data_IF_838350658321
#
_entry.id   IF_838350658321
#
_cell.length_a   1.000
_cell.length_b   1.000
_cell.length_c   1.000
_cell.angle_alpha   90.00
_cell.angle_beta   90.00
_cell.angle_gamma   90.00
#
_symmetry.space_group_name_H-M   'P 1'
#
loop_
_entity.id
_entity.type
_entity.pdbx_description
1 polymer ?
#
# COMPACT_ATOMS: atom_id res chain seq x y z
N UNK A 1 -7.31 -1.12 -23.40
CA UNK A 1 -7.56 0.01 -22.59
C UNK A 1 -6.70 0.82 -23.16
N UNK A 2 -6.61 1.94 -23.42
CA UNK A 2 -5.80 3.37 -24.05
C UNK A 2 -4.84 3.28 -22.48
N UNK A 3 -3.26 3.21 -22.61
CA UNK A 3 -2.53 3.00 -21.77
C UNK A 3 -2.49 4.59 -20.87
N UNK A 4 -2.68 5.42 -21.32
CA UNK A 4 -2.93 6.70 -20.61
C UNK A 4 -3.88 6.75 -19.18
N UNK A 5 -4.86 5.76 -19.13
CA UNK A 5 -5.72 5.77 -18.35
C UNK A 5 -5.49 5.06 -17.31
N UNK A 6 -4.65 4.02 -17.46
CA UNK A 6 -4.44 3.30 -16.26
C UNK A 6 -3.49 3.45 -15.17
N UNK A 7 -2.61 4.52 -15.89
CA UNK A 7 -1.62 5.39 -15.55
C UNK A 7 -1.85 6.45 -14.19
N UNK A 8 -2.92 7.26 -14.52
CA UNK A 8 -3.89 7.75 -13.74
C UNK A 8 -4.34 7.22 -12.65
N UNK A 9 -5.17 6.01 -13.00
CA UNK A 9 -6.10 5.06 -11.61
C UNK A 9 -5.19 4.66 -11.03
N UNK A 10 -3.63 4.11 -11.22
CA UNK A 10 -2.14 3.94 -10.51
C UNK A 10 -2.27 5.08 -9.40
N UNK A 11 -1.96 6.11 -9.85
CA UNK A 11 -1.64 7.25 -9.29
C UNK A 11 -2.94 7.18 -8.01
N UNK A 12 -3.45 7.71 -8.40
CA UNK A 12 -4.74 7.53 -7.21
C UNK A 12 -5.08 6.17 -6.48
N UNK A 13 -4.36 5.27 -6.85
CA UNK A 13 -4.41 3.73 -5.81
C UNK A 13 -2.77 4.04 -5.01
N UNK A 14 -1.85 4.50 -5.32
CA UNK A 14 -0.86 4.93 -4.89
C UNK A 14 -1.05 6.19 -3.43
N UNK A 15 -1.70 7.02 -3.64
CA UNK A 15 -2.72 8.49 -2.52
C UNK A 15 -3.49 7.34 -1.56
N UNK A 16 -3.75 6.64 -1.79
CA UNK A 16 -4.70 5.87 -0.55
C UNK A 16 -4.16 4.89 -0.45
N UNK A 17 -3.61 4.04 -1.05
CA UNK A 17 -2.59 3.36 -0.28
C UNK A 17 -1.67 4.16 0.89
N UNK A 18 -1.29 5.26 0.63
CA UNK A 18 -0.97 6.30 1.75
C UNK A 18 -1.50 6.60 3.00
N UNK A 19 -2.62 6.67 2.88
CA UNK A 19 -3.92 6.88 3.48
C UNK A 19 -4.30 5.67 4.36
N UNK A 20 -4.18 4.24 3.69
CA UNK A 20 -4.57 3.11 4.47
C UNK A 20 -3.43 2.96 5.43
N UNK A 21 -1.79 2.81 5.16
CA UNK A 21 -1.04 2.83 5.73
C UNK A 21 -0.89 3.80 6.73
N UNK A 22 -1.89 4.40 7.11
CA UNK A 22 -1.70 5.45 8.05
C UNK A 22 -3.41 5.13 8.96
N UNK A 23 -3.82 3.84 8.94
CA UNK A 23 -4.89 3.41 9.66
C UNK A 23 -6.27 4.23 8.92
N UNK A 24 -6.40 4.76 7.87
CA UNK A 24 -7.49 5.11 7.32
C UNK A 24 -8.42 4.24 6.51
N UNK A 25 -9.35 3.65 7.12
CA UNK A 25 -10.40 2.77 6.36
C UNK A 25 -10.70 3.60 4.38
N UNK A 26 -10.23 2.73 3.68
CA UNK A 26 -10.49 3.70 2.51
C UNK A 26 -11.63 2.19 1.84
N UNK A 27 -13.18 2.89 1.52
CA UNK A 27 -13.97 2.16 0.83
C UNK A 27 -13.98 2.48 -1.03
N UNK A 28 -13.29 1.62 -1.30
CA UNK A 28 -13.24 1.68 -2.65
C UNK A 28 -14.40 1.61 -3.59
N UNK A 29 -14.91 3.56 -3.97
CA UNK A 29 -16.49 3.48 -4.57
C UNK A 29 -15.84 3.62 -6.01
N UNK A 30 -15.14 3.70 -6.36
CA UNK A 30 -14.72 4.13 -7.60
C UNK A 30 -14.34 2.76 -8.70
N UNK A 31 -15.39 2.29 -9.47
CA UNK A 31 -15.22 1.34 -10.16
C UNK A 31 -13.88 0.88 -11.43
N UNK A 32 -14.00 2.45 -11.92
CA UNK A 32 -12.62 2.20 -12.47
C UNK A 32 -11.49 1.89 -11.61
N UNK A 33 -11.06 2.91 -10.60
CA UNK A 33 -9.73 2.73 -9.59
C UNK A 33 -9.56 0.86 -9.80
N UNK A 34 -11.41 1.05 -8.74
CA UNK A 34 -11.15 -0.20 -8.34
C UNK A 34 -11.06 -1.81 -9.22
N UNK A 35 -11.19 -1.63 -10.84
CA UNK A 35 -10.90 -2.43 -11.96
C UNK A 35 -9.40 -2.61 -11.72
N UNK A 36 -8.76 -1.61 -12.09
CA UNK A 36 -7.35 -1.17 -12.12
C UNK A 36 -6.61 -1.94 -10.98
N UNK A 37 -7.01 -1.63 -9.70
CA UNK A 37 -6.82 -2.59 -8.78
C UNK A 37 -6.85 -4.14 -8.85
N UNK A 38 -7.57 -4.49 -8.98
CA UNK A 38 -8.19 -6.11 -9.54
C UNK A 38 -6.47 -6.33 -10.51
N UNK A 39 -6.81 -6.03 -11.57
CA UNK A 39 -5.87 -5.80 -12.49
C UNK A 39 -4.21 -6.14 -12.38
N UNK A 40 -4.06 -5.09 -11.10
CA UNK A 40 -2.63 -5.30 -10.54
C UNK A 40 -2.46 -6.38 -9.35
N UNK A 41 -3.47 -6.64 -8.48
CA UNK A 41 -4.38 -8.28 -7.90
C UNK A 41 -3.63 -9.51 -8.60
N UNK A 42 -3.74 -9.63 -9.99
CA UNK A 42 -3.52 -11.00 -10.72
C UNK A 42 -2.18 -11.37 -10.63
N UNK A 43 -1.00 -10.73 -10.23
CA UNK A 43 0.19 -10.11 -10.04
C UNK A 43 0.67 -9.97 -8.79
N UNK A 44 0.72 -10.75 -7.93
CA UNK A 44 1.41 -10.80 -6.79
C UNK A 44 2.34 -10.00 -6.08
N UNK A 45 3.22 -10.80 -7.01
CA UNK A 45 5.15 -9.91 -7.16
C UNK A 45 4.75 -8.12 -7.51
N UNK A 46 3.92 -8.17 -8.27
CA UNK A 46 4.09 -6.76 -9.05
C UNK A 46 2.90 -5.93 -7.92
N UNK A 47 2.28 -6.65 -7.83
CA UNK A 47 1.06 -6.00 -6.25
C UNK A 47 2.07 -5.25 -5.22
N UNK A 48 2.62 -6.69 -4.28
CA UNK A 48 3.78 -6.21 -3.55
C UNK A 48 4.57 -5.26 -3.95
N UNK A 49 5.10 -4.88 -4.56
CA UNK A 49 6.70 -4.15 -5.25
C UNK A 49 5.57 -2.50 -5.53
N UNK A 50 4.65 -2.74 -5.99
CA UNK A 50 3.49 -1.65 -6.26
C UNK A 50 3.04 -0.84 -4.94
N UNK A 51 3.10 -1.68 -3.81
CA UNK A 51 2.31 -1.20 -1.98
C UNK A 51 3.82 -1.06 -1.73
N UNK A 52 4.90 -1.66 -1.45
CA UNK A 52 5.40 -1.41 -0.86
C UNK A 52 6.69 -0.03 -1.67
N UNK A 53 6.71 0.30 -2.80
CA UNK A 53 7.10 1.57 -3.74
C UNK A 53 6.11 2.80 -3.15
N UNK A 54 4.94 2.28 -2.93
CA UNK A 54 3.62 3.60 -2.50
C UNK A 54 3.15 3.97 -1.45
N UNK A 55 3.78 3.11 -0.09
CA UNK A 55 3.93 3.57 1.07
C UNK A 55 4.68 2.49 2.27
N UNK A 56 5.15 1.84 1.32
CA UNK A 56 6.34 1.17 2.30
C UNK A 56 5.56 -0.30 2.72
N UNK A 57 4.63 -0.63 2.84
CA UNK A 57 3.59 -1.48 2.80
C UNK A 57 2.82 -2.63 2.05
N UNK A 58 2.72 -3.44 2.44
CA UNK A 58 1.33 -4.48 1.97
C UNK A 58 0.46 -3.88 2.31
N UNK A 59 -0.17 -3.86 1.47
CA UNK A 59 -1.74 -2.88 1.65
C UNK A 59 -2.41 -3.92 1.34
N UNK A 60 -3.19 -4.64 2.32
CA UNK A 60 -4.39 -5.85 2.40
C UNK A 60 -5.39 -5.35 1.49
N UNK A 61 -5.59 -5.88 0.36
CA UNK A 61 -7.08 -6.15 -0.32
C UNK A 61 -8.07 -6.42 0.22
N UNK A 62 -9.54 -6.42 0.42
CA UNK A 62 -10.40 -6.82 1.41
C UNK A 62 -11.78 -6.85 0.39
N UNK A 63 -12.62 -7.96 0.27
CA UNK A 63 -13.84 -7.88 -0.28
C UNK A 63 -14.83 -7.82 0.30
N UNK A 64 -15.44 -6.65 0.59
CA UNK A 64 -16.50 -6.45 1.40
C UNK A 64 -17.47 -5.43 0.45
N UNK A 65 -18.54 -5.76 0.83
CA UNK A 65 -19.53 -4.89 0.57
C UNK A 65 -20.15 -4.13 1.39
N UNK A 66 -20.60 -2.44 0.60
CA UNK A 66 -21.18 -1.28 1.86
C UNK A 66 -21.47 -0.29 0.80
N UNK A 67 -22.39 0.64 1.67
CA UNK A 67 -23.02 1.59 1.36
C UNK A 67 -22.95 2.45 2.42
N UNK A 68 -22.96 3.90 1.89
CA UNK A 68 -23.08 4.76 2.95
C UNK A 68 -22.21 5.97 2.30
N UNK A 69 -21.62 7.12 3.27
CA UNK A 69 -20.91 8.13 3.71
C UNK A 69 -19.63 7.56 3.10
N UNK A 70 -18.70 8.06 1.93
CA UNK A 70 -17.34 7.61 1.85
C UNK A 70 -16.42 8.46 2.90
N UNK A 71 -15.68 7.58 4.33
CA UNK A 71 -15.20 8.38 5.31
C UNK A 71 -13.75 8.80 4.68
N UNK A 72 -12.93 8.39 4.11
CA UNK A 72 -11.64 8.66 3.64
C UNK A 72 -11.66 10.21 2.48
N UNK A 73 -12.84 10.32 2.10
CA UNK A 73 -12.58 11.71 1.31
C UNK A 73 -11.98 12.93 1.68
N UNK A 74 -12.27 13.78 2.79
CA UNK A 74 -11.83 14.29 3.90
C UNK A 74 -10.33 14.26 4.38
N UNK A 75 -9.63 13.13 4.49
CA UNK A 75 -8.51 12.69 5.11
C UNK A 75 -7.87 12.99 3.35
N UNK A 76 -8.33 12.36 2.34
CA UNK A 76 -7.83 12.57 0.86
C UNK A 76 -7.36 13.87 0.47
N UNK A 77 -8.49 14.87 0.66
CA UNK A 77 -8.46 16.32 0.47
C UNK A 77 -7.45 17.10 0.92
N UNK A 78 -7.99 16.68 2.39
CA UNK A 78 -6.67 17.51 2.93
C UNK A 78 -5.37 17.24 2.89
N UNK A 79 -4.83 16.21 2.22
CA UNK A 79 -3.55 15.76 1.71
C UNK A 79 -2.74 16.13 0.30
N UNK A 80 -3.90 15.73 -0.40
CA UNK A 80 -3.79 15.80 -1.89
C UNK A 80 -4.62 16.62 -3.05
N UNK A 81 -5.35 17.45 -1.74
CA UNK A 81 -6.66 18.35 -2.60
C UNK A 81 -7.85 17.35 -3.69
N UNK A 82 -9.02 18.43 -4.15
CA UNK A 82 -10.14 17.95 -4.25
C UNK A 82 -10.07 16.02 -5.03
N UNK A 83 -10.73 15.28 -5.32
CA UNK A 83 -10.91 14.48 -5.88
C UNK A 83 -11.28 14.46 -7.38
N UNK A 84 -10.09 14.06 -7.96
CA UNK A 84 -10.17 13.92 -9.40
C UNK A 84 -11.06 13.22 -9.88
N UNK A 85 -11.87 13.73 -11.38
CA UNK A 85 -13.24 12.83 -11.92
C UNK A 85 -13.02 11.71 -11.97
N UNK A 86 -12.07 11.24 -12.36
CA UNK A 86 -11.80 9.62 -12.13
C UNK A 86 -12.03 8.93 -11.18
N UNK A 87 -12.02 9.47 -10.02
CA UNK A 87 -13.45 8.59 -8.81
C UNK A 87 -14.77 8.19 -9.24
N UNK A 88 -15.12 9.30 -9.69
CA UNK A 88 -16.54 8.97 -10.55
C UNK A 88 -16.76 8.48 -11.53
N UNK A 89 -15.60 7.83 -11.86
CA UNK A 89 -15.37 7.07 -13.61
C UNK A 89 -16.16 5.85 -13.13
N UNK A 90 -16.94 5.26 -13.69
CA UNK A 90 -17.51 3.55 -14.32
C UNK A 90 -16.39 2.85 -14.93
N UNK A 91 -16.22 1.55 -14.76
CA UNK A 91 -15.33 0.76 -15.37
C UNK A 91 -15.15 0.77 -16.78
N UNK A 92 -16.32 1.71 -17.69
CA UNK A 92 -16.29 2.00 -19.00
C UNK A 92 -15.03 3.33 -18.77
N UNK A 93 -15.03 3.97 -17.97
CA UNK A 93 -14.31 5.23 -18.14
C UNK A 93 -15.55 6.21 -17.81
N UNK A 94 -17.02 6.07 -17.59
CA UNK A 94 -17.80 6.85 -17.96
C UNK A 94 -18.21 7.57 -16.67
N UNK A 95 -17.85 9.28 -16.49
CA UNK A 95 -17.81 9.47 -15.79
C UNK A 95 -19.80 10.27 -14.91
N UNK A 96 -19.82 9.54 -13.39
CA UNK A 96 -21.21 9.66 -12.98
C UNK A 96 -20.94 11.52 -12.61
N UNK A 97 -21.70 12.07 -13.65
CA UNK A 97 -22.02 13.86 -13.16
C UNK A 97 -22.74 13.83 -12.24
N UNK A 98 -23.84 13.34 -12.24
CA UNK A 98 -24.74 13.39 -11.15
C UNK A 98 -24.09 13.13 -9.30
N UNK A 99 -23.07 12.36 -8.98
CA UNK A 99 -22.28 12.19 -8.09
C UNK A 99 -21.20 13.28 -8.33
N UNK A 100 -20.38 13.50 -8.75
CA UNK A 100 -19.10 14.63 -9.20
C UNK A 100 -20.24 15.90 -8.57
N UNK A 101 -21.64 16.16 -9.21
CA UNK A 101 -21.65 17.43 -8.93
C UNK A 101 -22.28 17.25 -7.59
N UNK A 102 -22.69 16.66 -7.05
CA UNK A 102 -22.78 16.32 -5.75
C UNK A 102 -22.05 16.56 -5.05
N UNK A 103 -20.60 16.02 -5.08
CA UNK A 103 -19.31 16.12 -3.96
C UNK A 103 -18.61 17.34 -4.21
N UNK A 104 -19.12 18.16 -5.33
CA UNK A 104 -18.48 19.66 -5.80
C UNK A 104 -19.44 20.45 -4.83
N UNK A 105 -20.32 19.97 -4.69
CA UNK A 105 -21.72 21.23 -4.31
C UNK A 105 -21.45 21.03 -2.33
N UNK A 106 -21.28 19.75 -2.41
CA UNK A 106 -20.99 19.63 -0.54
C UNK A 106 -20.05 18.98 -0.04
N UNK A 107 -19.07 18.66 -1.15
CA UNK A 107 -17.76 18.10 -0.35
C UNK A 107 -17.87 16.49 0.09
N UNK A 108 -19.50 15.88 0.06
CA UNK A 108 -19.50 14.80 0.32
C UNK A 108 -19.66 13.52 -0.41
N UNK A 109 -18.99 12.21 -0.21
CA UNK A 109 -19.52 10.89 -1.15
C UNK A 109 -20.48 9.98 -0.66
N UNK A 110 -21.94 9.86 -1.43
CA UNK A 110 -22.15 8.79 -0.55
C UNK A 110 -22.50 7.51 -1.89
N UNK A 111 -21.89 6.46 -1.64
CA UNK A 111 -21.70 5.75 -2.65
C UNK A 111 -21.74 3.80 -1.51
N UNK A 112 -22.00 3.14 -2.80
CA UNK A 112 -21.46 1.81 -2.51
C UNK A 112 -20.48 1.08 -2.82
N UNK A 113 -19.39 0.65 -2.13
CA UNK A 113 -18.05 -0.23 -2.88
C UNK A 113 -18.43 -1.45 -2.69
N UNK A 114 -17.56 -2.97 -3.17
CA UNK A 114 -17.22 -3.95 -3.01
C UNK A 114 -15.95 -4.11 -2.68
N UNK A 115 -14.82 -3.45 -2.64
CA UNK A 115 -13.94 -3.58 -1.94
C UNK A 115 -13.13 -2.62 -1.33
N UNK A 116 -12.39 -2.66 0.03
CA UNK A 116 -11.52 -1.67 0.72
C UNK A 116 -10.44 -2.41 0.75
N UNK A 117 -9.59 -1.01 1.37
CA UNK A 117 -8.33 -0.77 1.86
C UNK A 117 -7.97 -0.58 3.35
N UNK A 118 -7.89 -1.49 3.93
CA UNK A 118 -7.68 -1.17 5.30
C UNK A 118 -6.19 -1.34 5.60
N UNK A 119 -5.61 -0.96 7.26
CA UNK A 119 -4.65 -1.13 7.94
C UNK A 119 -4.47 -2.50 8.72
N UNK A 120 -4.57 -3.01 8.11
CA UNK A 120 -4.63 -4.59 8.76
C UNK A 120 -2.90 -5.43 8.09
N UNK A 121 -1.86 -4.07 8.54
CA UNK A 121 -1.00 -4.74 8.36
C UNK A 121 -0.48 -5.86 8.97
N UNK A 122 -0.22 -6.71 8.06
CA UNK A 122 0.72 -7.83 8.50
C UNK A 122 2.10 -7.11 8.12
N UNK A 123 2.86 -7.03 9.42
CA UNK A 123 4.18 -6.82 9.03
C UNK A 123 4.75 -7.87 8.05
N UNK A 124 4.96 -7.92 7.36
CA UNK A 124 5.95 -8.78 6.60
C UNK A 124 7.28 -7.81 6.40
N UNK A 125 7.87 -7.56 7.34
CA UNK A 125 9.58 -7.55 7.53
C UNK A 125 9.61 -8.50 6.11
N UNK A 126 10.00 -7.76 5.36
CA UNK A 126 11.27 -8.63 4.31
C UNK A 126 11.78 -9.62 4.82
N UNK A 127 11.44 -10.98 5.04
CA UNK A 127 12.42 -12.19 5.36
C UNK A 127 13.91 -11.49 4.49
N UNK A 128 14.99 -10.80 5.14
CA UNK A 128 15.81 -10.68 4.45
C UNK A 128 15.96 -12.57 4.04
N UNK A 129 16.19 -12.97 2.48
CA UNK A 129 16.15 -14.36 2.14
C UNK A 129 17.50 -15.03 2.80
N UNK A 130 17.36 -15.26 3.16
CA UNK A 130 18.67 -16.33 4.28
C UNK A 130 19.46 -16.14 3.42
N UNK A 131 20.84 -15.50 3.87
CA UNK A 131 21.93 -15.67 2.73
C UNK A 131 21.80 -17.11 2.06
N UNK A 132 22.06 -17.60 1.02
CA UNK A 132 22.30 -18.58 0.50
C UNK A 132 23.50 -19.19 1.08
N UNK A 133 23.42 -20.85 1.89
CA UNK A 133 24.40 -21.35 2.79
C UNK A 133 25.36 -21.74 1.84
N UNK A 134 25.66 -21.01 1.12
CA UNK A 134 26.80 -21.40 0.33
C UNK A 134 27.79 -20.23 0.95
N UNK A 135 27.25 -19.48 1.56
CA UNK A 135 28.41 -18.14 2.20
C UNK A 135 28.72 -18.38 3.96
N UNK A 136 28.74 -19.85 3.92
CA UNK A 136 28.93 -20.25 5.31
C UNK A 136 30.64 -20.86 5.80
N UNK A 137 30.86 -20.85 4.61
CA UNK A 137 32.03 -21.86 4.37
C UNK A 137 33.90 -20.54 3.88
N UNK A 138 33.40 -19.26 5.15
CA UNK A 138 34.69 -18.78 5.46
C UNK A 138 34.45 -18.43 7.02
N UNK A 139 35.21 -19.10 7.19
CA UNK A 139 35.65 -19.24 8.80
C UNK A 139 37.32 -18.13 8.64
N UNK A 140 37.11 -16.55 9.16
CA UNK A 140 38.05 -15.99 9.66
C UNK A 140 38.58 -16.82 10.83
N UNK A 141 40.17 -17.03 10.52
CA UNK A 141 40.88 -17.92 11.04
C UNK A 141 41.16 -16.74 12.33
N UNK A 142 40.74 -16.48 13.27
CA UNK A 142 41.42 -15.57 14.30
C UNK A 142 42.13 -16.65 15.41
N UNK A 143 43.86 -16.53 14.86
CA UNK A 143 44.18 -17.36 15.83
C UNK A 143 44.47 -16.22 17.21
N UNK A 144 43.74 -16.01 18.39
CA UNK A 144 44.65 -15.58 19.97
C UNK A 144 45.53 -16.23 20.60
N UNK A 145 46.57 -15.25 20.07
CA UNK A 145 48.01 -15.36 20.46
C UNK A 145 47.24 -15.47 22.45
N UNK A 146 47.62 -16.78 22.84
CA UNK A 146 48.16 -17.00 24.37
C UNK A 146 49.00 -15.97 25.34
N UNK A 147 48.28 -15.20 25.93
CA UNK A 147 49.26 -13.95 26.69
C UNK A 147 49.32 -15.07 28.17
N UNK A 148 50.69 -15.59 28.52
CA UNK A 148 51.12 -16.04 29.52
C UNK A 148 50.90 -15.12 31.05
N UNK A 149 49.85 -15.76 32.09
CA UNK A 149 49.96 -15.15 33.34
C UNK A 149 51.30 -15.74 33.85
N UNK A 150 52.35 -14.69 35.11
CA UNK A 150 52.70 -15.26 35.79
C UNK A 150 52.45 -15.29 36.75
N UNK A 151 52.63 -15.90 37.99
CA UNK A 151 51.49 -15.89 39.11
C UNK A 151 52.94 -15.77 40.11
N UNK A 152 52.42 -15.45 41.41
CA UNK A 152 52.94 -15.35 42.77
C UNK A 152 54.03 -13.75 43.14
N UNK A 153 53.76 -13.20 43.96
CA UNK A 153 53.64 -13.87 45.74
C UNK A 153 53.32 -12.91 46.80
N UNK A 154 52.52 -13.66 47.50
CA UNK A 154 51.91 -12.55 48.73
C UNK A 154 54.07 -11.88 49.28
N UNK A 155 53.96 -10.78 50.07
CA UNK A 155 54.45 -10.94 51.59
C UNK A 155 54.08 -9.29 52.05
#
# INVERSE_FOLDING_TARGET
MPHGIQLNAKAELQKVFKLAARGIHIEMFSEFIDAAWHELLENQKEYEKFSISSCGFIVPHTEGSGKGTVNFVEAYEREFGPLPDLWFASISGDINVGALSHYRDTGEVVASWTCSATHNCIAIFPRVEEPDESYLDKKPSKKVPTVDKPSKEKK
#
